data_IF_208387784958
#
_entry.id   IF_208387784958
#
_cell.length_a   1.000
_cell.length_b   1.000
_cell.length_c   1.000
_cell.angle_alpha   90.00
_cell.angle_beta   90.00
_cell.angle_gamma   90.00
#
_symmetry.space_group_name_H-M   'P 1'
#
loop_
_entity.id
_entity.type
_entity.pdbx_description
1 polymer ?
#
# COMPACT_ATOMS: atom_id res chain seq x y z
N UNK A 1 52.95 28.30 -11.80
CA UNK A 1 51.90 29.03 -12.78
C UNK A 1 50.76 27.70 -12.35
N UNK A 2 50.01 27.89 -11.39
CA UNK A 2 48.59 27.28 -10.42
C UNK A 2 47.64 27.97 -11.16
N UNK A 3 46.60 26.66 -11.31
CA UNK A 3 45.24 27.03 -11.69
C UNK A 3 44.74 26.28 -11.09
N UNK A 4 43.94 26.94 -9.84
CA UNK A 4 42.51 26.77 -9.41
C UNK A 4 41.56 26.39 -10.59
N UNK A 5 41.10 25.60 -10.85
CA UNK A 5 39.36 24.97 -10.69
C UNK A 5 39.08 24.94 -9.58
N UNK A 6 38.23 26.39 -9.44
CA UNK A 6 36.84 26.60 -8.63
C UNK A 6 35.84 25.93 -9.46
N UNK A 7 35.12 24.72 -9.40
CA UNK A 7 34.41 24.03 -10.20
C UNK A 7 32.65 24.91 -9.38
N UNK A 8 32.20 25.58 -9.82
CA UNK A 8 31.21 26.65 -9.78
C UNK A 8 29.76 25.80 -9.69
N UNK A 9 29.58 25.17 -8.54
CA UNK A 9 28.37 24.58 -8.42
C UNK A 9 26.63 24.77 -8.72
N UNK A 10 26.41 24.46 -10.16
CA UNK A 10 25.14 24.53 -10.38
C UNK A 10 23.99 25.06 -9.88
N UNK A 11 23.37 26.29 -9.89
CA UNK A 11 22.25 25.95 -9.22
C UNK A 11 21.15 25.02 -10.05
N UNK A 12 20.56 24.24 -9.11
CA UNK A 12 19.15 23.51 -9.16
C UNK A 12 18.17 24.02 -10.27
N UNK A 13 17.70 23.77 -11.14
CA UNK A 13 16.90 24.02 -12.08
C UNK A 13 15.43 23.52 -10.95
N UNK A 14 14.61 24.83 -11.30
CA UNK A 14 13.05 23.92 -10.82
C UNK A 14 12.51 22.53 -11.47
N UNK A 15 12.63 21.76 -10.51
CA UNK A 15 12.04 20.31 -10.64
C UNK A 15 13.45 19.68 -10.56
N UNK A 16 14.76 19.96 -10.79
CA UNK A 16 15.68 18.72 -10.12
C UNK A 16 15.65 18.55 -8.58
N UNK A 17 15.19 18.92 -7.71
CA UNK A 17 14.58 18.57 -6.30
C UNK A 17 13.84 17.60 -6.22
N UNK A 18 13.03 17.61 -7.11
CA UNK A 18 11.81 17.11 -7.10
C UNK A 18 12.30 15.30 -7.61
N UNK A 19 12.89 15.13 -8.60
CA UNK A 19 13.82 14.04 -9.46
C UNK A 19 14.41 13.45 -8.16
N UNK A 20 15.31 14.06 -7.46
CA UNK A 20 16.02 13.37 -6.36
C UNK A 20 15.52 13.29 -5.19
N UNK A 21 14.43 13.63 -4.81
CA UNK A 21 13.51 13.20 -3.88
C UNK A 21 12.90 11.68 -4.13
N UNK A 22 12.41 11.61 -5.35
CA UNK A 22 11.66 10.39 -5.99
C UNK A 22 13.02 9.52 -5.78
N UNK A 23 13.90 9.79 -6.64
CA UNK A 23 14.94 8.85 -7.06
C UNK A 23 15.33 8.20 -5.25
N UNK A 24 15.47 9.28 -4.53
CA UNK A 24 16.03 8.86 -2.79
C UNK A 24 15.02 7.39 -2.44
N UNK A 25 13.61 8.27 -2.73
CA UNK A 25 12.65 7.25 -2.36
C UNK A 25 12.53 5.72 -3.09
N UNK A 26 12.43 5.90 -3.89
CA UNK A 26 12.97 4.94 -5.13
C UNK A 26 14.07 3.76 -4.61
N UNK A 27 15.16 4.06 -4.89
CA UNK A 27 16.13 3.43 -3.76
C UNK A 27 16.38 2.79 -2.73
N UNK A 28 15.39 3.77 -1.47
CA UNK A 28 15.34 3.12 -0.38
C UNK A 28 13.91 2.03 -0.58
N UNK A 29 13.05 1.97 -1.18
CA UNK A 29 11.65 1.23 -1.94
C UNK A 29 13.31 -0.36 -2.47
N UNK A 30 13.77 0.12 -2.84
CA UNK A 30 14.72 -1.28 -3.83
C UNK A 30 15.18 -1.81 -2.42
N UNK A 31 16.04 -1.23 -1.60
CA UNK A 31 16.30 -1.77 -0.54
C UNK A 31 15.23 -2.34 0.63
N UNK A 32 14.16 -1.59 0.75
CA UNK A 32 13.36 -2.51 1.04
C UNK A 32 13.24 -3.72 0.67
N UNK A 33 12.21 -3.76 -0.79
CA UNK A 33 12.67 -4.97 -1.05
C UNK A 33 13.41 -6.49 -0.88
N UNK A 34 14.42 -5.49 -1.23
CA UNK A 34 16.02 -6.52 -0.68
C UNK A 34 16.19 -7.17 0.28
N UNK A 35 16.07 -6.26 1.29
CA UNK A 35 16.54 -6.53 2.82
C UNK A 35 15.38 -6.86 4.13
N UNK A 36 14.45 -6.28 3.36
CA UNK A 36 12.94 -6.56 4.28
C UNK A 36 12.73 -6.11 5.65
N UNK A 37 14.41 -5.27 5.58
CA UNK A 37 14.27 -4.02 7.13
C UNK A 37 14.66 -2.71 7.36
N UNK A 38 13.70 -2.02 7.87
CA UNK A 38 13.63 -0.53 7.78
C UNK A 38 14.59 -0.01 8.69
N UNK A 39 15.49 -0.80 9.22
CA UNK A 39 17.16 -0.25 9.94
C UNK A 39 18.24 -0.36 8.44
N UNK A 40 17.75 -1.31 7.37
CA UNK A 40 18.81 -1.67 6.45
C UNK A 40 19.25 0.11 5.90
N UNK A 41 17.93 0.82 5.82
CA UNK A 41 17.76 2.21 4.98
C UNK A 41 18.67 3.09 5.94
N UNK A 42 20.06 3.42 5.06
CA UNK A 42 20.72 4.06 5.45
C UNK A 42 21.15 5.30 4.90
N UNK A 43 21.55 6.50 4.72
CA UNK A 43 21.86 8.08 4.30
C UNK A 43 22.96 7.42 3.63
N UNK A 44 24.07 7.01 3.97
CA UNK A 44 24.87 6.56 3.38
C UNK A 44 24.85 5.27 2.17
N UNK A 45 24.35 4.55 2.76
CA UNK A 45 23.57 3.58 1.46
C UNK A 45 23.04 4.14 0.73
N UNK A 46 22.18 4.63 0.60
CA UNK A 46 20.94 5.38 -0.11
C UNK A 46 22.14 6.40 -0.97
N UNK A 47 22.88 7.57 -0.39
CA UNK A 47 23.62 8.27 -1.37
C UNK A 47 24.47 7.31 -2.04
N UNK A 48 25.27 6.28 -1.89
CA UNK A 48 26.23 5.38 -2.75
C UNK A 48 25.60 5.01 -3.37
N UNK A 49 24.19 4.30 -3.15
CA UNK A 49 23.58 3.88 -4.37
C UNK A 49 23.21 4.77 -5.66
N UNK A 50 22.86 5.48 -5.48
CA UNK A 50 22.47 6.96 -6.26
C UNK A 50 23.59 7.72 -6.91
N UNK A 51 24.66 7.77 -6.35
CA UNK A 51 25.70 8.41 -6.48
C UNK A 51 25.81 10.21 -5.93
N UNK A 52 25.41 10.47 -5.25
CA UNK A 52 25.40 11.35 -4.37
C UNK A 52 25.85 11.42 -3.10
N UNK A 53 26.44 13.03 -2.31
CA UNK A 53 26.75 13.24 -1.40
C UNK A 53 25.88 12.99 -0.45
N UNK A 54 25.63 12.05 0.37
CA UNK A 54 24.74 12.17 1.96
C UNK A 54 24.33 13.48 2.19
N UNK A 55 25.00 14.78 2.23
CA UNK A 55 24.60 16.02 2.39
C UNK A 55 23.58 16.38 1.70
N UNK A 56 23.04 15.91 0.54
CA UNK A 56 22.02 15.85 -0.46
C UNK A 56 20.87 16.08 0.06
N UNK A 57 20.91 14.41 1.13
CA UNK A 57 19.68 14.06 1.04
C UNK A 57 19.10 15.23 2.30
N UNK A 58 19.58 15.52 3.00
CA UNK A 58 19.60 15.98 4.70
C UNK A 58 18.67 17.46 3.32
N UNK A 59 18.62 17.72 2.64
CA UNK A 59 17.99 18.79 1.71
C UNK A 59 16.50 18.46 1.21
N UNK A 60 16.30 17.00 1.53
CA UNK A 60 14.93 16.83 1.17
C UNK A 60 14.10 15.56 2.60
N UNK A 61 15.40 15.14 3.11
CA UNK A 61 14.32 13.98 4.38
C UNK A 61 15.07 14.53 5.44
N UNK A 62 14.75 14.95 6.88
CA UNK A 62 15.61 14.88 8.19
C UNK A 62 16.09 13.62 8.55
N UNK A 63 15.92 11.96 8.05
CA UNK A 63 16.68 11.09 8.50
C UNK A 63 15.85 9.78 7.41
N UNK A 64 16.33 8.54 7.98
CA UNK A 64 15.89 6.97 7.21
C UNK A 64 14.36 7.21 7.80
N UNK A 65 14.05 7.14 8.79
CA UNK A 65 12.64 7.58 9.38
C UNK A 65 11.76 7.94 8.22
N UNK A 66 11.61 9.20 7.85
CA UNK A 66 10.88 9.89 7.26
C UNK A 66 11.31 9.55 5.27
N UNK A 67 12.03 8.81 5.29
CA UNK A 67 12.49 8.05 3.83
C UNK A 67 11.62 6.81 4.13
N UNK A 68 11.46 6.22 4.73
CA UNK A 68 10.46 4.66 5.10
C UNK A 68 9.32 5.18 4.82
N UNK A 69 8.49 6.56 6.10
CA UNK A 69 7.58 6.70 5.77
C UNK A 69 6.76 7.44 4.20
N UNK A 70 7.99 7.50 3.80
CA UNK A 70 7.39 8.27 2.19
C UNK A 70 7.26 7.03 1.40
N UNK A 71 7.86 6.04 1.39
CA UNK A 71 7.78 4.73 0.40
C UNK A 71 6.87 4.02 0.86
N UNK A 72 6.35 3.90 2.59
CA UNK A 72 5.13 3.43 3.37
C UNK A 72 4.09 3.90 2.44
N UNK A 73 3.72 5.41 1.85
CA UNK A 73 2.69 6.18 1.93
C UNK A 73 2.86 5.69 0.45
N UNK A 74 3.63 5.84 -0.50
CA UNK A 74 3.96 5.34 -1.78
C UNK A 74 3.11 3.98 -2.16
N UNK A 75 3.74 3.09 -0.78
CA UNK A 75 3.44 1.46 -1.13
C UNK A 75 1.81 1.45 -0.89
N UNK A 76 0.91 1.92 0.25
CA UNK A 76 -0.26 2.23 0.11
C UNK A 76 -0.93 2.80 -0.96
N UNK A 77 -0.33 3.51 -1.69
CA UNK A 77 -1.05 4.33 -3.57
C UNK A 77 -1.05 3.46 -4.27
N UNK A 78 0.05 2.22 -4.21
CA UNK A 78 -0.19 1.80 -5.08
C UNK A 78 -0.85 0.42 -4.78
N UNK A 79 -0.77 -0.26 -3.25
CA UNK A 79 -1.73 -1.10 -3.12
C UNK A 79 -3.67 -0.36 -3.89
N UNK A 80 -3.81 1.00 -3.72
CA UNK A 80 -4.88 1.61 -3.90
C UNK A 80 -5.16 1.23 -5.36
N UNK A 81 -4.44 1.80 -6.16
CA UNK A 81 -4.44 1.51 -7.67
C UNK A 81 -4.61 0.12 -7.77
N UNK A 82 -3.68 -0.94 -7.52
CA UNK A 82 -3.81 -2.48 -7.74
C UNK A 82 -5.02 -3.00 -7.57
N UNK A 83 -6.48 -2.32 -6.25
CA UNK A 83 -7.26 -2.76 -5.97
C UNK A 83 -8.33 -2.50 -6.99
N UNK A 84 -8.38 -0.86 -7.41
CA UNK A 84 -8.73 -0.17 -8.12
C UNK A 84 -8.75 -0.56 -9.57
N UNK A 85 -7.45 -0.55 -10.13
CA UNK A 85 -7.57 -1.57 -11.76
C UNK A 85 -8.15 -2.84 -11.34
N UNK A 86 -8.03 -4.03 -10.86
CA UNK A 86 -8.70 -5.38 -11.03
C UNK A 86 -10.41 -5.18 -10.82
N UNK A 87 -11.06 -3.66 -10.07
CA UNK A 87 -12.37 -3.89 -10.41
C UNK A 87 -12.39 -3.36 -12.01
N UNK A 88 -11.54 -2.97 -12.88
CA UNK A 88 -12.08 -2.29 -14.10
C UNK A 88 -12.78 -3.16 -14.66
N UNK A 89 -13.74 -2.45 -15.58
CA UNK A 89 -14.74 -3.55 -16.37
C UNK A 89 -15.78 -4.34 -15.47
N UNK A 90 -15.85 -4.59 -14.45
CA UNK A 90 -16.76 -5.09 -13.69
C UNK A 90 -17.68 -4.66 -13.02
N UNK A 91 -19.66 -4.48 -13.54
CA UNK A 91 -20.13 -4.00 -13.41
C UNK A 91 -20.73 -4.42 -11.39
N UNK A 92 -21.00 -5.76 -11.62
CA UNK A 92 -21.50 -6.46 -10.14
C UNK A 92 -20.90 -5.61 -8.93
N UNK A 93 -21.69 -5.27 -8.05
CA UNK A 93 -20.90 -5.02 -6.70
C UNK A 93 -20.15 -6.34 -5.71
N UNK A 94 -20.90 -8.00 -6.05
CA UNK A 94 -20.69 -8.82 -5.80
C UNK A 94 -18.88 -8.85 -6.62
N UNK A 95 -18.92 -9.31 -7.79
CA UNK A 95 -17.45 -9.44 -8.43
C UNK A 95 -16.79 -8.20 -8.23
N UNK A 96 -17.00 -7.10 -8.29
CA UNK A 96 -16.04 -6.12 -7.44
C UNK A 96 -15.55 -6.54 -6.50
N UNK A 97 -15.96 -6.60 -5.36
CA UNK A 97 -15.93 -6.58 -3.99
C UNK A 97 -15.19 -7.73 -3.82
N UNK A 98 -15.03 -8.87 -4.78
CA UNK A 98 -14.71 -10.43 -4.74
C UNK A 98 -12.78 -9.77 -5.37
N UNK A 99 -13.17 -9.49 -6.62
CA UNK A 99 -11.57 -8.88 -7.41
C UNK A 99 -10.89 -8.18 -6.63
N UNK A 100 -11.29 -6.88 -5.45
CA UNK A 100 -10.87 -5.97 -5.04
C UNK A 100 -10.03 -6.78 -3.90
N UNK A 101 -10.85 -7.66 -3.48
CA UNK A 101 -10.17 -8.27 -1.85
C UNK A 101 -8.90 -9.37 -2.70
N UNK A 102 -9.38 -10.06 -3.69
CA UNK A 102 -7.98 -10.85 -4.78
C UNK A 102 -7.16 -10.15 -4.99
N UNK A 103 -6.87 -8.78 -5.23
CA UNK A 103 -6.06 -8.55 -5.68
C UNK A 103 -5.59 -7.58 -4.57
N UNK A 104 -5.89 -7.09 -3.23
CA UNK A 104 -5.28 -6.98 -2.29
C UNK A 104 -4.24 -8.17 -1.20
N UNK A 105 -5.03 -9.46 -1.50
CA UNK A 105 -4.25 -10.13 -1.16
C UNK A 105 -3.04 -10.73 -2.44
N UNK A 106 -3.32 -10.71 -3.36
CA UNK A 106 -2.22 -10.74 -4.41
C UNK A 106 -0.91 -9.65 -4.46
N UNK A 107 -1.06 -8.62 -3.67
CA UNK A 107 -0.17 -7.34 -3.76
C UNK A 107 0.49 -7.72 -2.46
N UNK A 108 -0.33 -8.36 -1.47
CA UNK A 108 0.56 -8.63 -0.80
C UNK A 108 1.35 -10.06 -0.56
N UNK A 109 0.94 -10.96 -0.83
CA UNK A 109 1.60 -11.87 -1.25
C UNK A 109 2.82 -11.45 -2.29
N UNK A 110 2.67 -11.42 -3.14
CA UNK A 110 3.97 -10.45 -4.34
C UNK A 110 4.56 -9.16 -3.83
N UNK A 111 4.30 -8.96 -3.08
CA UNK A 111 5.35 -8.17 -2.18
C UNK A 111 5.64 -7.98 -0.58
N UNK A 112 6.16 -9.13 -0.23
CA UNK A 112 6.24 -9.92 1.07
C UNK A 112 6.58 -8.16 2.41
N UNK A 113 7.44 -7.93 1.64
CA UNK A 113 8.76 -7.05 2.67
C UNK A 113 7.81 -5.64 2.61
N UNK A 114 7.41 -5.34 1.58
CA UNK A 114 6.45 -3.96 1.31
C UNK A 114 5.14 -4.26 2.26
N UNK A 115 4.65 -5.11 1.68
CA UNK A 115 3.77 -5.93 2.85
C UNK A 115 3.41 -5.48 4.37
N UNK A 116 4.68 -6.43 4.51
CA UNK A 116 4.96 -5.83 6.35
C UNK A 116 5.56 -4.78 6.46
N UNK A 117 5.60 -3.82 5.98
CA UNK A 117 6.19 -2.42 6.38
C UNK A 117 5.17 -1.90 5.93
N UNK A 118 4.19 -1.92 5.81
CA UNK A 118 2.17 -1.18 5.38
C UNK A 118 1.72 -1.50 7.14
N UNK A 119 2.15 -2.44 7.76
CA UNK A 119 1.49 -2.77 8.82
C UNK A 119 2.52 -3.10 10.45
N UNK A 120 3.77 -2.68 10.26
CA UNK A 120 4.46 -2.36 11.21
C UNK A 120 4.03 -1.23 11.96
N UNK A 121 3.60 -1.48 13.20
CA UNK A 121 3.63 -0.63 14.08
C UNK A 121 4.46 0.99 14.33
N UNK A 122 4.19 1.20 13.05
CA UNK A 122 4.92 2.76 12.90
C UNK A 122 4.30 4.23 13.56
N UNK A 123 5.11 4.33 14.56
CA UNK A 123 4.29 5.66 15.46
C UNK A 123 4.53 6.45 14.79
N UNK A 124 4.80 7.48 13.51
CA UNK A 124 5.09 8.18 12.69
C UNK A 124 3.49 8.10 12.07
N UNK A 125 3.03 7.39 11.56
CA UNK A 125 1.37 7.04 11.08
C UNK A 125 0.43 7.24 12.15
N UNK A 126 0.65 7.45 13.38
CA UNK A 126 -0.84 7.72 14.51
C UNK A 126 -0.59 9.31 14.56
N UNK A 127 0.06 9.76 14.13
CA UNK A 127 0.04 11.26 14.05
C UNK A 127 -0.88 11.41 12.90
N UNK A 128 -1.55 10.98 12.41
CA UNK A 128 -2.91 11.05 11.41
C UNK A 128 -3.93 10.04 11.97
N UNK A 129 -4.73 10.91 12.89
CA UNK A 129 -6.21 10.27 13.65
C UNK A 129 -6.37 9.54 12.21
N UNK A 130 -7.00 8.49 12.17
CA UNK A 130 -8.13 7.94 11.46
C UNK A 130 -9.20 9.58 11.13
N UNK A 131 -9.44 9.50 10.06
CA UNK A 131 -10.46 10.80 9.96
C UNK A 131 -11.79 9.97 10.21
N UNK A 132 -12.28 10.01 11.06
CA UNK A 132 -13.70 9.94 11.42
C UNK A 132 -14.61 11.12 11.49
N UNK A 133 -14.80 11.66 9.94
CA UNK A 133 -15.67 12.18 9.57
C UNK A 133 -17.00 11.42 9.38
N UNK A 134 -18.07 12.22 10.37
CA UNK A 134 -19.45 11.49 10.31
C UNK A 134 -19.86 11.36 8.92
N UNK A 135 -19.88 10.39 7.89
CA UNK A 135 -20.71 9.88 6.77
C UNK A 135 -21.10 10.79 6.19
N UNK A 136 -19.87 11.47 5.18
CA UNK A 136 -19.92 12.04 3.68
C UNK A 136 -19.20 11.08 3.03
N UNK A 137 -20.23 10.67 1.72
CA UNK A 137 -20.06 9.74 1.41
C UNK A 137 -18.47 9.61 1.38
N UNK A 138 -17.26 8.70 0.99
CA UNK A 138 -16.14 8.81 0.42
C UNK A 138 -16.45 8.46 -1.01
N UNK A 139 -16.14 9.61 -1.80
CA UNK A 139 -15.85 9.48 -3.22
C UNK A 139 -15.19 8.18 -3.53
N UNK A 140 -15.38 7.22 -3.89
CA UNK A 140 -15.15 5.97 -4.48
C UNK A 140 -13.81 6.27 -5.69
N UNK A 141 -13.30 7.07 -5.83
CA UNK A 141 -12.45 8.18 -6.60
C UNK A 141 -11.15 8.98 -5.82
N UNK A 142 -11.49 8.81 -4.86
CA UNK A 142 -10.44 9.57 -4.01
C UNK A 142 -9.27 8.46 -3.97
N UNK A 143 -8.05 8.81 -4.13
CA UNK A 143 -7.14 7.52 -4.15
C UNK A 143 -6.36 7.77 -2.61
N UNK A 144 -6.67 8.88 -1.94
CA UNK A 144 -6.25 8.97 -0.83
C UNK A 144 -6.92 8.08 0.56
N UNK A 145 -8.38 7.65 -0.18
CA UNK A 145 -9.02 6.72 0.79
C UNK A 145 -8.31 5.43 0.89
N UNK A 146 -7.96 4.91 1.59
CA UNK A 146 -6.91 3.84 1.93
C UNK A 146 -7.53 2.66 1.82
N UNK A 147 -6.89 1.24 1.49
CA UNK A 147 -7.53 0.26 0.97
C UNK A 147 -8.58 -0.21 2.00
N UNK A 148 -8.76 -0.17 3.15
CA UNK A 148 -9.71 -0.48 4.25
C UNK A 148 -11.24 0.49 3.84
N UNK A 149 -11.12 1.63 3.16
CA UNK A 149 -12.48 2.65 2.58
C UNK A 149 -12.85 1.68 1.58
N UNK A 150 -12.29 1.09 0.06
CA UNK A 150 -12.41 0.64 -0.84
C UNK A 150 -12.76 -0.60 -0.24
N UNK A 151 -12.74 -1.10 0.31
CA UNK A 151 -13.79 -2.12 1.51
C UNK A 151 -15.02 -2.58 2.40
N UNK A 152 -14.66 -0.55 2.94
CA UNK A 152 -16.50 -0.88 3.49
C UNK A 152 -17.02 -0.51 2.11
N UNK A 153 -17.14 0.20 1.41
CA UNK A 153 -17.75 0.65 -0.29
C UNK A 153 -18.26 -0.62 -1.05
N UNK A 154 -17.45 -1.30 -1.11
CA UNK A 154 -17.74 -2.83 -1.55
C UNK A 154 -18.53 -3.60 -1.00
N UNK A 155 -18.57 -3.33 0.44
CA UNK A 155 -19.79 -3.94 1.02
C UNK A 155 -20.88 -3.49 1.36
N UNK A 156 -20.67 -2.30 1.07
CA UNK A 156 -22.10 -1.27 1.20
C UNK A 156 -22.96 -1.41 -0.09
N UNK A 157 -22.11 -1.52 -0.87
CA UNK A 157 -22.60 -1.53 -2.62
C UNK A 157 -23.16 -2.91 -2.28
N UNK A 158 -22.57 -4.02 -2.14
CA UNK A 158 -23.57 -5.51 -2.15
C UNK A 158 -24.44 -5.73 -1.47
N UNK A 159 -24.37 -4.69 -0.43
CA UNK A 159 -26.01 -4.92 0.41
C UNK A 159 -26.80 -3.79 -0.33
N UNK A 160 -26.53 -2.60 -0.97
CA UNK A 160 -27.31 -1.57 -1.58
C UNK A 160 -28.04 -2.76 -2.71
N UNK A 161 -27.53 -3.35 -3.82
CA UNK A 161 -27.84 -4.28 -4.74
C UNK A 161 -28.43 -5.43 -4.58
N UNK A 162 -28.39 -5.61 -2.97
CA UNK A 162 -29.20 -7.03 -2.44
C UNK A 162 -28.04 -8.73 -2.79
N UNK A 163 -27.23 -8.54 -3.26
CA UNK A 163 -26.59 -9.78 -3.19
C UNK A 163 -25.62 -9.89 -1.92
N UNK A 164 -25.38 -8.57 -1.02
CA UNK A 164 -25.32 -9.60 0.51
C UNK A 164 -26.23 -9.20 1.42
N UNK A 165 -25.84 -10.48 2.36
CA UNK A 165 -26.77 -10.54 3.51
C UNK A 165 -26.39 -10.34 4.36
N UNK A 166 -25.59 -9.07 4.61
CA UNK A 166 -24.87 -8.93 5.79
C UNK A 166 -25.82 -7.41 6.19
N UNK A 167 -25.43 -7.07 7.68
CA UNK A 167 -26.40 -5.45 8.03
C UNK A 167 -24.98 -4.61 8.18
N UNK A 168 -23.77 -5.00 9.02
CA UNK A 168 -22.97 -3.93 9.45
C UNK A 168 -21.93 -4.04 8.36
N UNK A 169 -21.68 -3.29 7.75
CA UNK A 169 -20.50 -2.62 6.98
C UNK A 169 -19.36 -2.76 7.58
N UNK A 170 -19.09 -1.89 8.53
CA UNK A 170 -17.68 -1.68 9.62
C UNK A 170 -17.83 -3.04 9.83
N UNK A 171 -18.43 -3.84 10.78
CA UNK A 171 -18.15 -5.43 11.04
C UNK A 171 -17.76 -6.26 10.45
N UNK A 172 -18.09 -6.11 9.25
CA UNK A 172 -18.13 -7.26 8.15
C UNK A 172 -16.74 -6.84 7.41
N UNK A 173 -16.05 -5.45 6.99
CA UNK A 173 -15.19 -5.41 6.49
C UNK A 173 -13.93 -5.47 7.09
N UNK A 174 -14.17 -5.94 8.65
CA UNK A 174 -12.88 -5.23 9.50
C UNK A 174 -12.73 -7.11 9.30
N UNK A 175 -13.86 -7.56 9.40
CA UNK A 175 -13.97 -9.20 9.34
C UNK A 175 -12.81 -9.58 8.27
N UNK A 176 -13.36 -9.26 6.70
CA UNK A 176 -12.72 -9.34 5.54
C UNK A 176 -11.19 -9.04 6.04
N UNK A 177 -10.70 -7.73 6.21
CA UNK A 177 -9.72 -7.33 6.71
C UNK A 177 -8.89 -8.16 7.48
N UNK A 178 -9.35 -8.44 8.15
CA UNK A 178 -8.63 -9.33 9.40
C UNK A 178 -8.13 -11.13 8.64
N UNK A 179 -9.34 -11.51 7.82
CA UNK A 179 -9.59 -12.77 7.62
C UNK A 179 -8.20 -12.73 6.09
N UNK A 180 -8.23 -11.77 5.24
CA UNK A 180 -7.01 -11.36 4.25
C UNK A 180 -6.13 -10.85 4.93
N UNK A 181 -6.19 -10.53 5.87
CA UNK A 181 -4.23 -10.32 6.62
C UNK A 181 -3.68 -11.48 6.83
N UNK A 182 -4.61 -12.18 7.69
CA UNK A 182 -4.04 -13.22 8.13
C UNK A 182 -3.74 -14.40 7.31
N UNK A 183 -4.11 -14.71 5.85
CA UNK A 183 -4.03 -15.01 4.94
C UNK A 183 -2.43 -14.91 4.34
N UNK A 184 -2.54 -13.65 3.85
CA UNK A 184 -1.57 -12.98 3.26
C UNK A 184 -0.12 -13.19 4.67
N UNK A 185 -0.35 -12.81 5.70
CA UNK A 185 1.05 -13.63 6.55
C UNK A 185 1.31 -14.71 6.54
N UNK A 186 0.32 -15.79 6.51
CA UNK A 186 0.50 -17.77 6.69
C UNK A 186 1.12 -17.77 5.33
N UNK A 187 0.76 -17.15 3.98
CA UNK A 187 1.24 -17.60 2.82
C UNK A 187 2.81 -17.02 3.17
N UNK A 188 2.78 -16.06 3.32
CA UNK A 188 4.73 -15.29 3.26
C UNK A 188 5.62 -16.03 4.44
N UNK A 189 4.61 -16.87 5.19
CA UNK A 189 5.54 -16.71 6.39
C UNK A 189 5.96 -18.11 6.73
N UNK A 190 5.25 -19.20 6.09
CA UNK A 190 4.62 -20.62 5.82
C UNK A 190 4.94 -21.55 4.51
N UNK A 191 5.45 -22.33 4.59
CA UNK A 191 5.61 -23.45 3.97
C UNK A 191 4.02 -24.62 4.15
N UNK A 192 3.32 -24.32 3.50
CA UNK A 192 2.56 -25.11 3.80
C UNK A 192 1.65 -25.81 2.67
N UNK A 193 0.52 -26.71 2.39
CA UNK A 193 0.06 -27.43 0.98
C UNK A 193 -1.28 -26.83 1.49
N UNK A 194 -1.66 -25.93 0.05
CA UNK A 194 -2.31 -24.70 0.06
C UNK A 194 -2.99 -25.29 -0.77
N UNK A 195 -4.72 -25.38 -0.67
CA UNK A 195 -5.34 -25.84 -1.44
C UNK A 195 -5.58 -24.77 -3.02
N UNK A 196 -6.19 -24.87 -3.61
CA UNK A 196 -6.97 -24.32 -4.78
C UNK A 196 -7.05 -23.20 -4.09
N UNK A 197 -6.10 -22.01 -4.25
CA UNK A 197 -6.22 -20.58 -3.16
C UNK A 197 -7.17 -19.64 -4.09
N UNK A 198 -7.41 -20.02 -5.22
CA UNK A 198 -8.24 -19.23 -6.04
C UNK A 198 -9.88 -19.37 -5.74
N UNK A 199 -10.25 -20.60 -5.53
CA UNK A 199 -11.38 -21.19 -5.24
C UNK A 199 -11.35 -20.65 -3.58
N UNK A 200 -10.45 -21.34 -2.70
CA UNK A 200 -10.37 -20.75 -1.06
C UNK A 200 -10.44 -19.42 -0.84
N UNK A 201 -10.17 -18.49 -1.61
CA UNK A 201 -10.27 -16.95 -1.75
C UNK A 201 -11.64 -16.49 -1.96
N UNK A 202 -12.22 -17.13 -2.85
CA UNK A 202 -13.72 -16.67 -2.83
C UNK A 202 -14.50 -16.98 -2.14
N UNK A 203 -14.73 -18.20 -1.61
CA UNK A 203 -15.18 -19.00 -0.67
C UNK A 203 -15.64 -18.02 0.50
N UNK A 204 -13.56 -17.48 0.90
CA UNK A 204 -13.65 -16.90 2.37
C UNK A 204 -14.41 -15.58 2.17
N UNK A 205 -14.25 -14.83 1.13
CA UNK A 205 -14.72 -13.89 0.70
C UNK A 205 -16.69 -13.55 1.09
N UNK A 206 -16.73 -14.93 0.05
CA UNK A 206 -18.56 -14.87 0.02
C UNK A 206 -18.93 -15.47 1.66
N UNK A 207 -18.07 -15.92 1.84
CA UNK A 207 -18.95 -16.35 2.95
C UNK A 207 -18.64 -15.41 4.51
N UNK A 208 -17.97 -14.74 4.80
CA UNK A 208 -17.62 -12.94 5.76
C UNK A 208 -18.97 -12.55 5.03
N UNK A 209 -18.61 -11.93 3.83
CA UNK A 209 -19.76 -10.95 3.39
C UNK A 209 -21.42 -11.34 2.97
N UNK A 210 -21.46 -12.74 3.09
CA UNK A 210 -22.58 -13.55 3.00
C UNK A 210 -23.42 -13.28 1.48
N UNK A 211 -22.42 -13.67 0.79
CA UNK A 211 -22.77 -12.98 -0.94
C UNK A 211 -23.48 -14.25 -1.56
N UNK A 212 -24.47 -13.63 -2.19
CA UNK A 212 -25.29 -14.62 -2.91
C UNK A 212 -24.94 -14.84 -4.44
N UNK A 213 -25.25 -16.27 -4.62
CA UNK A 213 -24.99 -16.35 -6.04
C UNK A 213 -25.74 -15.38 -7.05
N UNK A 214 -25.74 -15.15 -8.37
CA UNK A 214 -25.99 -14.72 -9.08
C UNK A 214 -27.36 -15.38 -9.54
N UNK A 215 -28.59 -14.64 -9.56
CA UNK A 215 -29.68 -15.44 -10.06
C UNK A 215 -29.32 -15.51 -11.61
#
# INVERSE_FOLDING_TARGET
>A
MSREVTGRRRRNARGEGQALRDDIVSAAREILVEEGCASSVTLRGLARRIGIAPQSIYLHFAGPDEIVQAVTVETFAQLGRFIVDAKQGLEAPRDRLIAGCRAYMAFGVGNPNLYGLLFRRNRLLHGAEPRTTPADEPDNRDPDAGPFAYLMDGVRLCIADGSSGVKNVLSTATQLWAAMHGLVLLRNGYEFPWPDLAQAEVELISSIARLREPN
#
